data_IF_180339333797
#
_entry.id   IF_180339333797
#
_cell.length_a   1.000
_cell.length_b   1.000
_cell.length_c   1.000
_cell.angle_alpha   90.00
_cell.angle_beta   90.00
_cell.angle_gamma   90.00
#
_symmetry.space_group_name_H-M   'P 1'
#
loop_
_entity.id
_entity.type
_entity.pdbx_description
1 polymer ?
#
# COMPACT_ATOMS: atom_id res chain seq x y z
N UNK A 1 -28.48 -35.03 -29.77
CA UNK A 1 -28.16 -34.49 -28.34
C UNK A 1 -26.84 -35.01 -27.60
N UNK A 2 -25.96 -34.49 -27.79
CA UNK A 2 -24.79 -34.87 -26.95
C UNK A 2 -25.50 -34.65 -25.15
N UNK A 3 -25.23 -35.71 -24.36
CA UNK A 3 -25.27 -35.29 -22.64
C UNK A 3 -24.00 -34.53 -22.65
N UNK A 4 -24.12 -33.41 -22.14
CA UNK A 4 -22.72 -32.90 -21.17
C UNK A 4 -22.52 -33.59 -19.33
N UNK A 5 -21.18 -34.04 -19.48
CA UNK A 5 -20.75 -35.02 -18.46
C UNK A 5 -20.47 -34.11 -17.18
N UNK A 6 -21.88 -33.97 -15.89
CA UNK A 6 -22.03 -33.53 -14.56
C UNK A 6 -20.39 -33.74 -14.08
N UNK A 7 -19.78 -32.64 -13.95
CA UNK A 7 -18.74 -31.89 -13.54
C UNK A 7 -18.44 -32.52 -12.20
N UNK A 8 -18.53 -33.93 -11.97
CA UNK A 8 -18.58 -34.20 -9.81
C UNK A 8 -17.28 -33.37 -9.42
N UNK A 9 -17.70 -32.42 -8.28
CA UNK A 9 -16.88 -31.80 -7.51
C UNK A 9 -16.17 -32.74 -6.73
N UNK A 10 -14.32 -31.99 -7.18
CA UNK A 10 -13.73 -33.39 -6.49
C UNK A 10 -14.17 -33.12 -5.08
N UNK A 11 -13.51 -34.41 -4.20
CA UNK A 11 -13.96 -34.41 -2.56
C UNK A 11 -12.45 -34.11 -2.25
N UNK A 12 -12.85 -32.97 -1.38
CA UNK A 12 -12.25 -32.34 -0.43
C UNK A 12 -12.35 -30.90 -0.79
N UNK A 13 -12.53 -30.64 -2.30
CA UNK A 13 -12.59 -29.13 -2.74
C UNK A 13 -13.53 -27.77 -1.88
N UNK A 14 -14.29 -28.62 -1.17
CA UNK A 14 -15.46 -27.85 -0.09
C UNK A 14 -14.54 -27.42 1.24
N UNK A 15 -13.62 -28.91 1.74
CA UNK A 15 -12.72 -28.56 3.12
C UNK A 15 -11.55 -27.73 2.86
N UNK A 16 -11.15 -27.48 1.77
CA UNK A 16 -10.01 -26.59 0.89
C UNK A 16 -10.05 -25.40 0.63
N UNK A 17 -11.37 -25.12 0.73
CA UNK A 17 -12.65 -23.77 0.81
C UNK A 17 -12.23 -23.27 1.83
N UNK A 18 -13.06 -23.88 2.81
CA UNK A 18 -13.28 -23.25 3.98
C UNK A 18 -11.98 -23.07 4.60
N UNK A 19 -11.43 -24.60 4.88
CA UNK A 19 -9.68 -24.14 5.36
C UNK A 19 -8.91 -22.90 4.62
N UNK A 20 -9.05 -22.53 3.78
CA UNK A 20 -8.31 -21.48 2.91
C UNK A 20 -9.48 -19.82 3.39
N UNK A 21 -10.53 -20.36 3.34
CA UNK A 21 -11.66 -18.69 4.51
C UNK A 21 -11.21 -18.72 6.39
N UNK A 22 -10.82 -19.92 6.52
CA UNK A 22 -10.29 -19.62 7.91
C UNK A 22 -8.91 -19.29 8.88
N UNK A 23 -7.89 -19.01 7.56
CA UNK A 23 -6.79 -18.44 7.68
C UNK A 23 -6.80 -16.76 8.59
N UNK A 24 -6.21 -16.88 9.74
CA UNK A 24 -6.02 -15.57 10.22
C UNK A 24 -5.61 -14.50 9.26
N UNK A 25 -6.11 -13.41 8.87
CA UNK A 25 -5.51 -12.47 7.92
C UNK A 25 -4.55 -11.87 8.19
N UNK A 26 -3.19 -11.38 8.41
CA UNK A 26 -2.13 -10.70 8.65
C UNK A 26 -2.65 -9.21 9.59
N UNK A 27 -1.91 -9.23 10.46
CA UNK A 27 -2.32 -8.18 11.59
C UNK A 27 -1.57 -7.09 11.44
N UNK A 28 -1.93 -5.82 10.60
CA UNK A 28 -1.22 -4.70 10.39
C UNK A 28 -0.48 -4.09 11.54
N UNK A 29 0.96 -3.82 11.68
CA UNK A 29 1.18 -3.17 12.96
C UNK A 29 1.50 -1.41 12.56
N UNK A 30 1.43 -0.63 13.08
CA UNK A 30 1.20 0.92 12.59
C UNK A 30 2.90 1.65 12.75
N UNK A 31 3.39 2.29 11.97
CA UNK A 31 4.74 2.85 12.70
C UNK A 31 5.08 3.22 13.97
N UNK A 32 4.18 3.87 14.12
CA UNK A 32 3.88 4.04 15.54
C UNK A 32 4.06 3.13 16.80
N UNK A 33 3.87 1.27 16.17
CA UNK A 33 4.31 0.92 17.36
C UNK A 33 5.74 0.28 17.32
N UNK A 34 6.22 0.71 16.52
CA UNK A 34 8.12 0.14 16.41
C UNK A 34 8.44 1.27 17.68
N UNK A 35 9.49 1.30 18.47
CA UNK A 35 10.08 1.83 19.19
C UNK A 35 11.23 2.74 18.64
N UNK A 36 12.11 2.26 17.64
CA UNK A 36 13.08 3.03 16.87
C UNK A 36 12.59 3.70 15.75
N UNK A 37 11.00 3.18 15.37
CA UNK A 37 10.19 4.01 14.48
C UNK A 37 10.80 3.40 13.34
N UNK A 38 11.10 4.33 12.33
CA UNK A 38 11.29 3.82 10.63
C UNK A 38 12.90 2.61 10.48
N UNK A 39 13.99 2.64 11.43
CA UNK A 39 14.73 2.01 12.19
C UNK A 39 14.69 0.78 11.79
N UNK A 40 13.77 0.11 12.73
CA UNK A 40 13.22 -1.08 13.14
C UNK A 40 12.57 -1.61 12.11
N UNK A 41 11.68 -1.24 10.71
CA UNK A 41 10.89 -1.63 9.66
C UNK A 41 11.91 -1.10 8.36
N UNK A 42 13.14 -0.91 8.64
CA UNK A 42 14.17 -0.44 7.16
C UNK A 42 15.03 -1.62 7.42
N UNK A 43 15.43 -2.29 6.21
CA UNK A 43 16.70 -2.59 6.11
C UNK A 43 17.49 -2.51 5.11
N UNK A 44 19.37 -2.10 5.54
CA UNK A 44 20.29 -1.82 4.49
C UNK A 44 20.91 -3.14 3.53
N UNK A 45 20.58 -2.96 2.51
CA UNK A 45 21.14 -3.71 1.72
C UNK A 45 22.11 -3.13 0.34
N UNK A 46 22.80 -3.58 -0.01
CA UNK A 46 23.80 -2.86 -0.56
C UNK A 46 24.09 -1.03 -0.78
N UNK A 47 24.11 -0.86 0.59
CA UNK A 47 24.25 0.88 0.41
C UNK A 47 23.06 1.28 0.03
N UNK A 48 21.68 0.56 -0.32
CA UNK A 48 19.97 1.61 -0.07
C UNK A 48 19.42 1.12 0.87
N UNK A 49 18.81 1.64 1.65
CA UNK A 49 17.99 1.29 2.61
C UNK A 49 16.14 1.35 1.96
N UNK A 50 15.96 -0.47 2.24
CA UNK A 50 14.83 -0.81 1.90
C UNK A 50 14.02 -1.20 3.08
N UNK A 51 12.15 -1.67 2.49
CA UNK A 51 11.43 -2.28 3.31
C UNK A 51 11.67 -3.32 4.21
N UNK A 52 11.93 -3.60 5.04
CA UNK A 52 12.20 -4.61 5.78
C UNK A 52 11.42 -5.65 6.04
N UNK A 53 9.96 -5.07 6.22
CA UNK A 53 8.59 -6.05 6.53
C UNK A 53 7.80 -5.91 4.66
N UNK A 54 6.68 -6.65 5.41
CA UNK A 54 6.12 -6.83 4.13
C UNK A 54 5.07 -5.35 4.81
N UNK A 55 4.73 -4.61 3.55
CA UNK A 55 3.41 -3.93 3.84
C UNK A 55 2.45 -4.30 3.32
N UNK A 56 1.28 -3.79 4.86
CA UNK A 56 0.18 -4.67 4.44
C UNK A 56 -1.15 -2.88 4.51
N UNK A 57 -2.41 -3.17 4.33
CA UNK A 57 -3.29 -2.37 4.19
C UNK A 57 -3.36 -2.07 5.58
N UNK A 58 -3.08 -0.62 6.59
CA UNK A 58 -3.13 0.00 7.68
C UNK A 58 -4.96 -0.88 8.07
N UNK A 59 -5.91 -0.80 7.60
CA UNK A 59 -7.34 -1.16 7.73
C UNK A 59 -6.84 -2.54 8.66
N UNK A 60 -7.69 -2.35 10.20
CA UNK A 60 -7.36 -3.64 10.80
C UNK A 60 -8.71 -4.57 10.33
N UNK A 61 -8.40 -6.41 9.91
CA UNK A 61 -9.42 -6.40 9.53
C UNK A 61 -9.07 -6.88 8.04
N UNK A 62 -8.51 -5.95 7.20
CA UNK A 62 -8.21 -6.00 5.57
C UNK A 62 -7.07 -6.82 5.80
N UNK A 63 -5.73 -6.15 5.83
CA UNK A 63 -4.61 -7.86 5.63
C UNK A 63 -4.12 -7.69 4.48
N UNK A 64 -4.73 -6.58 3.56
CA UNK A 64 -4.27 -6.76 2.42
C UNK A 64 -2.52 -6.62 1.91
N UNK A 65 -2.23 -7.36 1.24
CA UNK A 65 -0.59 -7.17 1.07
C UNK A 65 0.12 -6.68 0.19
N UNK A 66 -0.28 -4.85 0.44
CA UNK A 66 0.29 -3.69 -0.53
C UNK A 66 1.71 -3.79 -1.36
N UNK A 67 2.84 -4.29 -0.54
CA UNK A 67 3.99 -4.37 -0.88
C UNK A 67 4.92 -5.77 -0.39
N UNK A 68 5.88 -6.28 -0.30
CA UNK A 68 6.63 -7.50 -0.52
C UNK A 68 7.72 -6.53 -0.10
N UNK A 69 8.67 -7.36 0.93
CA UNK A 69 9.47 -6.74 1.52
C UNK A 69 10.57 -6.77 0.99
N UNK A 70 11.62 -5.44 0.97
CA UNK A 70 12.85 -5.47 0.28
C UNK A 70 12.29 -4.67 -1.39
N UNK A 71 11.13 -4.62 -1.49
CA UNK A 71 10.90 -3.58 -2.61
C UNK A 71 10.81 -2.16 -2.87
N UNK A 72 10.58 -1.72 -1.38
CA UNK A 72 10.71 0.02 -1.90
C UNK A 72 11.89 0.07 -0.80
N UNK A 73 12.31 1.33 -1.50
CA UNK A 73 13.22 1.73 -1.19
C UNK A 73 13.10 3.26 -0.39
N UNK A 74 13.77 3.58 0.95
CA UNK A 74 13.65 4.75 1.69
C UNK A 74 14.05 5.85 1.32
N UNK A 75 12.57 6.93 0.76
CA UNK A 75 13.72 8.36 1.02
C UNK A 75 12.70 9.41 1.05
N UNK A 76 13.94 10.51 2.21
CA UNK A 76 12.87 11.40 2.59
C UNK A 76 12.95 12.95 1.54
N UNK A 77 11.54 12.93 1.85
CA UNK A 77 10.86 13.91 0.51
C UNK A 77 9.57 14.81 1.46
N UNK A 78 9.86 15.93 0.69
CA UNK A 78 8.60 17.21 1.26
C UNK A 78 7.21 16.71 1.38
N UNK A 79 6.48 16.86 2.64
CA UNK A 79 5.13 16.14 2.35
C UNK A 79 4.48 17.19 1.31
N UNK A 80 3.48 15.92 0.76
CA UNK A 80 2.65 16.27 -0.32
C UNK A 80 0.90 16.44 0.20
N UNK A 81 0.21 17.29 0.40
CA UNK A 81 -1.07 17.22 0.31
C UNK A 81 -1.83 17.07 -0.96
N UNK A 82 -1.96 15.26 -0.80
CA UNK A 82 -2.09 14.20 -1.33
C UNK A 82 -3.54 14.25 -1.10
N UNK A 83 -4.34 14.67 -0.11
CA UNK A 83 -5.90 14.56 0.15
C UNK A 83 -6.52 15.67 -0.81
N UNK A 84 -7.51 15.38 -1.40
CA UNK A 84 -7.88 16.19 -2.26
C UNK A 84 -9.03 16.99 -1.08
N UNK A 85 -9.31 18.44 -1.66
CA UNK A 85 -10.01 19.22 -0.66
C UNK A 85 -11.63 18.93 -0.51
N UNK A 86 -12.07 17.87 -1.35
CA UNK A 86 -13.66 17.56 -2.28
C UNK A 86 -14.11 16.51 -0.61
N UNK A 87 -12.87 15.40 -0.42
CA UNK A 87 -12.89 14.65 0.08
C UNK A 87 -12.43 14.71 1.98
N UNK A 88 -13.32 14.20 2.91
CA UNK A 88 -12.82 14.42 4.17
C UNK A 88 -11.77 13.56 4.33
N UNK A 89 -10.94 13.50 4.96
CA UNK A 89 -9.68 12.66 5.94
C UNK A 89 -10.38 11.64 6.21
N UNK A 90 -10.18 10.35 5.92
CA UNK A 90 -10.37 9.14 6.88
C UNK A 90 -10.02 8.65 8.10
N UNK A 91 -10.47 8.36 9.10
CA UNK A 91 -9.84 8.32 10.54
C UNK A 91 -9.35 7.45 10.67
N UNK A 92 -8.86 6.56 9.70
CA UNK A 92 -7.91 5.31 10.00
C UNK A 92 -6.79 5.91 9.27
N UNK A 93 -6.45 7.06 8.65
CA UNK A 93 -5.02 7.64 8.07
C UNK A 93 -4.42 8.88 8.77
N UNK A 94 -3.17 8.47 9.22
CA UNK A 94 -3.14 9.59 9.65
C UNK A 94 -2.67 11.09 8.90
N UNK A 95 -3.05 12.64 9.03
CA UNK A 95 -2.94 13.50 8.67
C UNK A 95 -1.70 13.39 7.89
N UNK A 96 -1.25 13.88 7.24
CA UNK A 96 -0.09 14.15 6.42
C UNK A 96 0.26 15.59 6.97
N UNK A 97 1.49 16.21 7.80
CA UNK A 97 1.92 17.50 7.75
C UNK A 97 2.02 18.27 7.13
N UNK A 98 2.15 19.73 7.09
CA UNK A 98 1.94 20.59 6.02
C UNK A 98 3.23 20.56 4.93
N UNK A 99 3.30 20.68 4.12
CA UNK A 99 4.56 20.52 2.83
C UNK A 99 5.50 21.42 2.90
N UNK A 100 5.42 22.10 4.33
CA UNK A 100 6.93 22.21 4.83
C UNK A 100 8.00 21.77 5.04
N UNK A 101 7.29 20.17 5.75
CA UNK A 101 8.29 19.31 6.80
C UNK A 101 8.49 18.13 5.83
N UNK A 102 9.57 17.47 5.97
CA UNK A 102 10.06 16.49 5.40
C UNK A 102 9.48 15.16 5.85
N UNK A 103 8.89 14.45 5.45
CA UNK A 103 8.17 13.15 5.42
C UNK A 103 9.16 11.69 4.89
N UNK A 104 8.89 10.32 5.52
CA UNK A 104 9.58 9.23 5.02
C UNK A 104 8.57 8.69 4.06
N UNK A 105 8.95 8.49 2.80
CA UNK A 105 8.29 8.15 1.91
C UNK A 105 9.28 6.22 1.42
N UNK A 106 8.23 5.71 1.36
CA UNK A 106 8.63 4.45 0.55
C UNK A 106 8.73 4.56 -1.14
N UNK A 107 9.48 4.78 -1.89
CA UNK A 107 10.23 4.31 -3.23
C UNK A 107 9.68 3.30 -3.87
N UNK A 108 8.88 3.21 -4.68
CA UNK A 108 8.55 1.92 -5.39
C UNK A 108 8.98 2.45 -7.15
N UNK A 109 9.84 1.88 -7.85
CA UNK A 109 10.39 1.92 -9.12
C UNK A 109 10.42 0.69 -9.50
N UNK A 110 10.64 0.60 -11.15
CA UNK A 110 10.21 1.25 -12.36
C UNK A 110 8.57 0.82 -12.51
N UNK A 111 8.26 -0.16 -11.77
CA UNK A 111 6.49 -0.60 -12.61
C UNK A 111 5.67 -0.92 -11.42
N UNK A 112 4.35 -0.56 -11.81
CA UNK A 112 3.54 -0.63 -10.60
C UNK A 112 2.70 -2.45 -10.40
N UNK A 113 3.36 -3.18 -11.43
CA UNK A 113 3.72 -4.41 -11.03
C UNK A 113 4.19 -5.15 -10.10
N UNK A 114 5.10 -4.28 -9.42
CA UNK A 114 5.84 -4.60 -7.79
C UNK A 114 4.79 -4.38 -6.76
N UNK A 115 3.86 -4.05 -6.66
CA UNK A 115 2.79 -3.70 -5.97
C UNK A 115 1.87 -5.64 -5.77
N UNK A 116 1.40 -5.96 -5.02
CA UNK A 116 0.80 -7.14 -4.73
C UNK A 116 -0.90 -6.46 -4.68
N UNK A 117 -1.15 -5.52 -4.30
CA UNK A 117 -2.81 -5.37 -4.29
C UNK A 117 -2.86 -4.00 -3.81
N UNK A 118 -2.51 -3.04 -5.19
CA UNK A 118 -2.87 -1.49 -5.05
C UNK A 118 -3.77 -1.28 -5.89
N UNK A 119 -4.57 -0.42 -5.98
CA UNK A 119 -5.89 0.70 -6.57
C UNK A 119 -5.36 1.58 -6.97
N UNK A 120 -5.15 2.30 -8.38
CA UNK A 120 -5.18 3.59 -8.69
C UNK A 120 -6.23 4.28 -8.79
N UNK A 121 -6.11 5.99 -8.37
CA UNK A 121 -7.53 6.35 -8.92
C UNK A 121 -7.18 7.17 -10.26
N UNK A 122 -8.10 7.98 -10.41
CA UNK A 122 -8.55 8.56 -12.00
C UNK A 122 -7.49 9.83 -11.44
N UNK A 123 -6.94 10.88 -12.93
CA UNK A 123 -6.17 11.15 -12.26
C UNK A 123 -6.69 12.60 -11.86
N UNK A 124 -6.72 13.36 -10.24
CA UNK A 124 -7.17 13.95 -9.71
C UNK A 124 -6.79 15.24 -9.61
N UNK A 125 -8.09 15.99 -10.44
CA UNK A 125 -7.57 17.71 -11.35
C UNK A 125 -7.93 18.40 -9.67
N UNK A 126 -8.51 18.46 -8.55
CA UNK A 126 -8.47 19.33 -7.58
C UNK A 126 -7.32 19.35 -6.98
N UNK A 127 -6.07 18.30 -6.96
CA UNK A 127 -4.50 18.47 -7.15
C UNK A 127 -3.76 19.45 -7.58
N UNK A 128 -2.92 20.29 -7.25
CA UNK A 128 -2.08 21.11 -8.16
C UNK A 128 -1.15 20.06 -9.06
N UNK A 129 -0.83 20.47 -9.86
CA UNK A 129 0.58 19.23 -11.10
C UNK A 129 1.30 19.67 -10.47
N UNK A 130 2.00 18.52 -10.32
CA UNK A 130 3.34 18.24 -9.94
C UNK A 130 4.16 18.97 -10.16
N UNK A 131 5.79 19.01 -10.07
CA UNK A 131 6.61 19.98 -10.21
C UNK A 131 6.89 19.78 -12.24
N UNK A 132 6.78 18.48 -12.52
CA UNK A 132 6.80 18.14 -14.05
C UNK A 132 5.15 18.53 -14.65
N UNK A 133 5.03 19.19 -14.12
CA UNK A 133 3.30 19.64 -14.83
C UNK A 133 2.72 18.31 -15.15
N UNK A 134 2.65 17.27 -14.40
CA UNK A 134 1.97 16.25 -14.27
C UNK A 134 0.83 16.22 -13.36
N UNK A 135 -0.26 15.29 -14.18
CA UNK A 135 -1.95 15.24 -12.69
C UNK A 135 -1.40 14.43 -12.01
N UNK A 136 -1.80 14.16 -10.54
CA UNK A 136 -1.30 13.13 -9.69
C UNK A 136 -2.46 12.05 -9.82
N UNK A 137 -2.07 10.90 -9.30
CA UNK A 137 -2.93 9.42 -9.40
C UNK A 137 -2.73 9.01 -7.87
N UNK A 138 -4.16 9.22 -7.16
CA UNK A 138 -3.57 8.21 -5.80
C UNK A 138 -3.51 6.75 -5.72
N UNK A 139 -3.54 6.48 -4.23
CA UNK A 139 -2.79 4.93 -4.08
C UNK A 139 -3.31 4.16 -2.99
N UNK A 140 -4.42 3.15 -3.31
CA UNK A 140 -5.41 3.43 -2.23
C UNK A 140 -5.27 1.47 -2.33
N UNK A 141 -5.52 0.96 -1.20
CA UNK A 141 -5.70 -0.70 -0.91
C UNK A 141 -6.96 -1.48 -2.13
N UNK A 142 -6.47 -2.13 -2.84
CA UNK A 142 -7.43 -2.75 -3.73
C UNK A 142 -8.96 -3.63 -3.58
N UNK A 143 -8.50 -3.95 -2.13
CA UNK A 143 -9.38 -4.56 -1.38
C UNK A 143 -10.70 -4.13 -0.67
N UNK A 144 -10.16 -3.21 0.39
CA UNK A 144 -11.23 -2.25 0.96
C UNK A 144 -11.08 -1.07 0.70
N UNK A 145 -10.74 0.11 -1.00
CA UNK A 145 -11.01 1.15 -1.29
C UNK A 145 -10.25 2.64 0.07
N UNK A 146 -9.55 1.48 0.87
CA UNK A 146 -8.49 2.72 1.92
C UNK A 146 -7.78 3.17 1.37
N UNK A 147 -7.49 4.86 1.13
CA UNK A 147 -7.03 5.68 0.62
C UNK A 147 -7.02 7.27 1.16
N UNK A 148 -5.91 7.67 0.88
CA UNK A 148 -5.06 7.84 0.06
C UNK A 148 -3.86 7.38 0.96
N UNK A 149 -3.44 6.43 0.41
CA UNK A 149 -2.13 5.35 1.12
C UNK A 149 -0.71 6.07 0.52
N UNK A 150 -0.72 6.71 -0.43
CA UNK A 150 0.85 7.22 -1.40
C UNK A 150 -0.32 7.98 -2.41
N UNK A 151 1.04 8.05 -3.43
CA UNK A 151 0.48 9.20 -5.24
C UNK A 151 1.65 8.51 -5.87
N UNK A 152 1.25 8.93 -7.04
CA UNK A 152 2.32 8.58 -8.50
C UNK A 152 1.87 9.99 -9.63
N UNK A 153 2.79 10.12 -10.24
CA UNK A 153 2.75 10.79 -11.49
C UNK A 153 1.78 10.05 -12.71
N UNK A 154 0.81 10.64 -13.38
CA UNK A 154 0.15 10.49 -14.62
C UNK A 154 1.56 10.18 -15.75
N UNK A 155 1.20 8.72 -15.82
CA UNK A 155 2.86 8.05 -16.95
C UNK A 155 4.64 7.99 -16.36
N UNK A 156 4.49 8.24 -15.05
CA UNK A 156 5.52 8.12 -14.05
C UNK A 156 5.90 6.64 -13.46
N UNK A 157 7.29 6.02 -13.20
CA UNK A 157 7.75 5.08 -12.95
C UNK A 157 7.81 4.74 -11.22
N UNK A 158 7.62 6.25 -10.94
CA UNK A 158 8.00 6.50 -9.34
C UNK A 158 6.65 6.43 -8.52
N UNK A 159 6.52 5.51 -7.61
CA UNK A 159 5.25 4.74 -7.13
C UNK A 159 5.58 5.82 -5.35
N UNK A 160 4.87 6.38 -5.07
CA UNK A 160 5.26 7.12 -3.78
C UNK A 160 4.03 6.72 -2.49
N UNK A 161 4.49 6.12 -1.58
CA UNK A 161 3.75 5.28 -0.27
C UNK A 161 4.34 5.82 1.16
N UNK A 162 3.29 6.85 1.60
CA UNK A 162 3.77 7.56 3.13
C UNK A 162 3.99 5.94 3.89
N UNK A 163 5.19 6.64 5.20
CA UNK A 163 5.65 5.27 5.59
C UNK A 163 4.75 5.07 6.89
N UNK A 164 3.79 6.43 7.24
CA UNK A 164 3.05 6.27 8.51
C UNK A 164 1.79 6.00 7.98
N UNK A 165 1.00 5.98 6.26
CA UNK A 165 0.13 5.35 6.09
C UNK A 165 0.03 3.82 5.61
N UNK A 166 1.25 3.13 6.36
CA UNK A 166 0.98 1.55 5.72
C UNK A 166 0.97 0.46 6.78
N UNK A 167 0.32 -0.37 7.26
CA UNK A 167 1.13 -1.50 7.97
C UNK A 167 1.82 -1.97 7.51
N UNK A 168 2.76 -2.84 9.17
CA UNK A 168 3.86 -3.44 8.37
C UNK A 168 3.37 -4.87 9.25
N UNK A 169 4.11 -6.14 8.37
CA UNK A 169 3.80 -7.45 8.55
C UNK A 169 5.28 -7.72 9.43
N UNK A 170 5.12 -7.30 11.30
CA UNK A 170 6.23 -7.92 11.96
C UNK A 170 5.07 -8.88 12.70
N UNK A 171 6.16 -10.19 12.95
CA UNK A 171 6.43 -10.90 13.16
C UNK A 171 6.13 -10.97 15.03
N UNK A 172 6.19 -10.19 15.25
CA UNK A 172 6.03 -9.66 17.10
C UNK A 172 4.26 -10.09 17.21
#
# INVERSE_FOLDING_TARGET
>A
MALEPSSQLPAGLLEALQASSSRSRPTPHPLSSFTNGIFDVTETVDGETANKYNLLCPRPGCGSIILKKGVAALKERESLQIEPSDIPPHPLLPPLPDTSESIRWWLITPSPMSFENIGFSRPVESLPLSPAGKKFKLLACAECDLGPLGWSEEGGTDFWLACSRVGYQSGQ
#
